data_IF_815689012247
#
_entry.id   IF_815689012247
#
_cell.length_a   1.000
_cell.length_b   1.000
_cell.length_c   1.000
_cell.angle_alpha   90.00
_cell.angle_beta   90.00
_cell.angle_gamma   90.00
#
_symmetry.space_group_name_H-M   'P 1'
#
loop_
_entity.id
_entity.type
_entity.pdbx_description
1 polymer ?
#
# COMPACT_ATOMS: atom_id res chain seq x y z
N UNK A 1 2.02 11.65 -4.04
CA UNK A 1 1.60 11.18 -5.35
C UNK A 1 0.55 10.17 -5.30
N UNK A 2 -0.04 10.46 -6.73
CA UNK A 2 -2.02 9.46 -6.79
C UNK A 2 -0.68 8.63 -7.72
N UNK A 3 -0.90 7.50 -7.59
CA UNK A 3 -0.81 6.37 -8.75
C UNK A 3 -1.80 6.35 -10.06
N UNK A 4 -1.34 6.07 -10.48
CA UNK A 4 -2.28 5.99 -11.91
C UNK A 4 -3.38 5.16 -12.02
N UNK A 5 -3.64 4.68 -11.31
CA UNK A 5 -4.70 3.55 -11.04
C UNK A 5 -5.61 4.31 -9.73
N UNK A 6 -7.52 3.81 -10.41
CA UNK A 6 -8.19 4.18 -9.59
C UNK A 6 -8.34 3.20 -8.23
N UNK A 7 -8.74 4.12 -7.22
CA UNK A 7 -8.44 3.46 -5.55
C UNK A 7 -9.39 4.15 -5.33
N UNK A 8 -9.62 2.90 -4.16
CA UNK A 8 -11.11 3.16 -3.52
C UNK A 8 -10.70 4.21 -2.60
N UNK A 9 -11.47 5.36 -2.23
CA UNK A 9 -10.89 6.26 -0.97
C UNK A 9 -10.86 5.88 0.10
N UNK A 10 -11.87 4.68 0.54
CA UNK A 10 -11.02 4.09 1.73
C UNK A 10 -10.11 3.27 2.40
N UNK A 11 -9.89 2.76 0.86
CA UNK A 11 -7.55 2.26 0.59
C UNK A 11 -7.02 3.31 0.69
N UNK A 12 -7.31 4.61 0.11
CA UNK A 12 -6.58 5.86 0.05
C UNK A 12 -6.66 6.07 1.72
N UNK A 13 -7.86 6.20 2.39
CA UNK A 13 -7.46 6.85 3.45
C UNK A 13 -6.79 5.79 4.76
N UNK A 14 -6.78 4.19 4.27
CA UNK A 14 -6.02 3.68 5.11
C UNK A 14 -4.52 3.65 4.96
N UNK A 15 -4.17 3.83 3.64
CA UNK A 15 -3.05 4.36 3.05
C UNK A 15 -2.32 5.43 3.62
N UNK A 16 -3.06 6.37 3.46
CA UNK A 16 -2.82 7.63 4.30
C UNK A 16 -2.19 7.71 5.97
N UNK A 17 -3.04 7.16 6.60
CA UNK A 17 -3.08 7.16 7.93
C UNK A 17 -1.68 6.08 8.46
N UNK A 18 -1.26 5.05 7.59
CA UNK A 18 -0.52 4.08 7.62
C UNK A 18 0.86 5.43 7.17
N UNK A 19 0.87 5.94 6.40
CA UNK A 19 1.55 6.89 5.86
C UNK A 19 1.98 7.88 7.16
N UNK A 20 0.83 8.38 7.81
CA UNK A 20 0.98 9.99 8.81
C UNK A 20 1.97 8.78 10.13
N UNK A 21 1.55 7.54 10.35
CA UNK A 21 1.83 6.60 11.68
C UNK A 21 3.31 6.16 11.81
N UNK A 22 4.36 6.49 10.44
CA UNK A 22 5.22 5.68 10.41
C UNK A 22 6.60 6.84 9.76
N UNK A 23 5.68 7.85 9.72
CA UNK A 23 6.49 9.06 8.75
C UNK A 23 7.27 8.96 7.70
N UNK A 24 6.17 8.58 6.98
CA UNK A 24 6.31 8.01 5.16
C UNK A 24 5.36 9.12 4.02
N UNK A 25 6.55 9.54 3.42
CA UNK A 25 5.28 10.18 2.36
C UNK A 25 4.12 9.10 1.90
N UNK A 26 3.73 9.67 1.24
CA UNK A 26 2.02 8.70 0.47
C UNK A 26 2.72 7.81 -0.45
N UNK A 27 3.53 8.33 -1.27
CA UNK A 27 4.46 7.50 -2.18
C UNK A 27 5.10 5.94 -1.67
N UNK A 28 6.16 5.78 -0.47
CA UNK A 28 6.36 4.66 0.18
C UNK A 28 5.51 4.13 0.58
N UNK A 29 4.52 4.57 1.27
CA UNK A 29 3.46 3.58 1.84
C UNK A 29 2.92 3.32 0.88
N UNK A 30 2.30 3.87 -0.26
CA UNK A 30 2.05 3.07 -1.22
C UNK A 30 2.94 1.75 -1.81
N UNK A 31 4.43 2.17 -2.52
CA UNK A 31 4.86 1.03 -2.41
C UNK A 31 5.12 0.19 -1.82
N UNK A 32 5.27 0.67 0.06
CA UNK A 32 5.25 -0.37 0.71
C UNK A 32 4.24 -1.55 1.18
N UNK A 33 2.95 -1.09 1.16
CA UNK A 33 1.92 -1.71 1.27
C UNK A 33 1.36 -2.83 -0.23
N UNK A 34 1.73 -2.13 -1.20
CA UNK A 34 1.96 -3.28 -2.41
C UNK A 34 2.90 -4.34 -2.82
N UNK A 35 4.16 -3.63 -1.62
CA UNK A 35 5.25 -4.71 -1.85
C UNK A 35 5.21 -5.93 -1.24
N UNK A 36 5.05 -5.53 0.01
CA UNK A 36 4.16 -6.36 1.49
C UNK A 36 3.07 -7.29 0.72
N UNK A 37 1.98 -6.62 0.03
CA UNK A 37 1.04 -7.74 -0.37
C UNK A 37 1.25 -8.36 -1.22
N UNK A 38 1.94 -8.13 -2.52
CA UNK A 38 2.78 -8.63 -3.20
C UNK A 38 3.46 -10.04 -3.18
N UNK A 39 4.61 -9.88 -2.22
CA UNK A 39 4.93 -10.96 -1.41
C UNK A 39 4.23 -11.53 -0.84
N UNK A 40 3.40 -11.31 -0.01
CA UNK A 40 1.94 -12.41 0.87
C UNK A 40 1.34 -13.41 -0.31
N UNK A 41 0.94 -12.74 -1.38
CA UNK A 41 0.40 -13.61 -2.59
C UNK A 41 1.38 -14.67 -2.87
N UNK A 42 2.92 -14.00 -3.33
CA UNK A 42 3.66 -15.14 -3.89
C UNK A 42 3.57 -16.20 -2.93
N UNK A 43 4.26 -15.66 -1.81
CA UNK A 43 3.96 -17.26 -0.59
C UNK A 43 2.75 -17.66 -0.41
N UNK A 44 1.82 -17.05 -1.01
CA UNK A 44 0.44 -18.25 -0.50
C UNK A 44 0.15 -19.05 -2.11
N UNK A 45 0.36 -18.94 -3.18
CA UNK A 45 0.57 -19.77 -4.53
C UNK A 45 1.77 -20.55 -4.48
N UNK A 46 2.71 -20.69 -3.50
CA UNK A 46 3.60 -21.84 -2.93
C UNK A 46 3.23 -22.80 -2.06
N UNK A 47 1.79 -22.63 -0.98
CA UNK A 47 1.59 -23.65 -0.07
C UNK A 47 0.25 -24.09 -0.48
#
# INVERSE_FOLDING_TARGET
MRPNIDIDWAIHGRIKDYAEANDLTLSEAYAKVLEAGLEALETQDQQ
#
